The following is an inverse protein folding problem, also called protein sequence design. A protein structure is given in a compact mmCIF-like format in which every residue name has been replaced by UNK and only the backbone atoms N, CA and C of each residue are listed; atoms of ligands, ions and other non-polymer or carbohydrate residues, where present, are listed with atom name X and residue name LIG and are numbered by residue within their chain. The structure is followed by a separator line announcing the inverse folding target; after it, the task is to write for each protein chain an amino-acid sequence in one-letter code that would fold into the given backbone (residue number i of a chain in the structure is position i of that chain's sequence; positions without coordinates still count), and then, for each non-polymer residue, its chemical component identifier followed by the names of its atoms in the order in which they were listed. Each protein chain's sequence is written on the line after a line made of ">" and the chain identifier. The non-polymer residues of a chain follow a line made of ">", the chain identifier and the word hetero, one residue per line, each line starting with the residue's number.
data_IF_683112140523
#
_entry.id   IF_683112140523
#
_cell.length_a   1.000
_cell.length_b   1.000
_cell.length_c   1.000
_cell.angle_alpha   90.00
_cell.angle_beta   90.00
_cell.angle_gamma   90.00
#
_symmetry.space_group_name_H-M   'P 1'
#
loop_
_entity.id
_entity.type
_entity.pdbx_description
1 polymer ?
#
# COMPACT_ATOMS: atom_id res chain seq x y z
N UNK A 1 -0.27 -5.16 -27.27
CA UNK A 1 0.82 -4.72 -26.49
C UNK A 1 0.48 -4.85 -25.50
N UNK A 2 1.65 -5.75 -24.53
CA UNK A 2 1.66 -5.39 -23.35
C UNK A 2 1.55 -4.07 -22.48
N UNK A 3 2.45 -3.46 -22.87
CA UNK A 3 2.48 -1.81 -22.30
C UNK A 3 1.16 -1.32 -22.62
N UNK A 4 0.01 -1.46 -23.63
CA UNK A 4 -1.34 -0.68 -23.74
C UNK A 4 -1.59 -1.54 -22.77
N UNK A 5 -1.95 -2.70 -22.43
CA UNK A 5 -2.64 -3.08 -21.74
C UNK A 5 -2.58 -3.08 -19.94
N UNK A 6 -1.20 -2.54 -19.40
CA UNK A 6 -0.75 -2.13 -18.79
C UNK A 6 -0.98 -0.82 -18.33
N UNK A 7 -0.90 0.08 -18.89
CA UNK A 7 -1.34 1.22 -19.10
C UNK A 7 -2.75 1.35 -19.07
N UNK A 8 -3.25 0.65 -19.79
CA UNK A 8 -5.10 1.11 -19.49
C UNK A 8 -5.87 0.65 -18.30
N UNK A 9 -5.04 -0.54 -17.68
CA UNK A 9 -5.43 -1.13 -16.41
C UNK A 9 -4.83 0.02 -15.12
N UNK A 10 -3.84 0.81 -15.34
CA UNK A 10 -3.37 1.70 -14.47
C UNK A 10 -4.71 3.04 -14.58
N UNK A 11 -4.65 3.45 -15.81
CA UNK A 11 -5.96 4.67 -16.17
C UNK A 11 -7.16 4.16 -15.57
N UNK A 12 -7.72 2.74 -15.33
CA UNK A 12 -9.03 2.56 -14.99
C UNK A 12 -9.13 2.54 -13.64
N UNK A 13 -7.88 1.71 -12.88
CA UNK A 13 -7.81 1.68 -11.42
C UNK A 13 -7.16 3.05 -10.54
N UNK A 14 -7.32 4.25 -11.45
CA UNK A 14 -6.18 5.68 -11.26
C UNK A 14 -6.64 6.10 -9.39
N UNK A 15 -7.94 5.82 -9.91
CA UNK A 15 -9.07 7.06 -8.97
C UNK A 15 -8.79 6.28 -7.50
N UNK A 16 -9.13 4.93 -7.48
CA UNK A 16 -8.97 3.55 -6.56
C UNK A 16 -7.27 3.74 -5.70
N UNK A 17 -6.34 3.36 -6.81
CA UNK A 17 -5.55 3.72 -6.28
C UNK A 17 -4.91 5.10 -5.44
N UNK A 18 -5.12 6.20 -6.28
CA UNK A 18 -4.89 7.55 -5.63
C UNK A 18 -5.55 7.65 -3.79
N UNK A 19 -7.09 7.19 -4.12
CA UNK A 19 -7.90 7.06 -2.99
C UNK A 19 -7.31 6.27 -1.52
N UNK A 20 -6.54 4.99 -1.81
CA UNK A 20 -6.01 4.49 -1.11
C UNK A 20 -4.87 5.09 -0.85
N UNK A 21 -3.44 5.37 -1.43
CA UNK A 21 -2.58 6.40 -1.08
C UNK A 21 -3.03 7.70 -0.65
N UNK A 22 -4.16 7.82 -0.53
CA UNK A 22 -4.57 9.53 0.66
C UNK A 22 -4.91 9.04 2.19
N UNK A 23 -5.46 7.56 1.90
CA UNK A 23 -6.17 6.88 2.85
C UNK A 23 -4.94 6.88 4.07
N UNK A 24 -3.67 5.72 3.18
CA UNK A 24 -2.41 5.83 4.22
C UNK A 24 -2.12 7.20 4.54
N UNK A 25 -1.92 8.46 3.83
CA UNK A 25 -0.82 9.52 4.19
C UNK A 25 -1.37 10.10 5.19
N UNK A 26 -3.09 10.54 5.07
CA UNK A 26 -3.63 10.83 6.28
C UNK A 26 -3.62 10.14 7.60
N UNK A 27 -3.26 8.80 7.63
CA UNK A 27 -2.99 7.78 9.01
C UNK A 27 -1.63 7.54 8.96
N UNK A 28 -0.45 8.28 9.05
CA UNK A 28 1.31 7.75 8.85
C UNK A 28 1.48 7.12 10.17
N UNK A 29 1.99 5.57 9.86
CA UNK A 29 2.38 4.73 10.80
C UNK A 29 3.42 4.40 10.72
N UNK A 30 4.15 3.99 11.85
CA UNK A 30 5.26 3.95 12.52
C UNK A 30 6.07 2.62 12.33
N UNK A 31 7.25 2.43 11.38
CA UNK A 31 7.23 0.90 11.14
C UNK A 31 7.07 0.07 12.00
N UNK A 32 6.68 -1.36 11.72
CA UNK A 32 5.67 -2.55 13.17
C UNK A 32 4.56 -2.10 13.59
N UNK A 33 3.69 -1.25 12.78
CA UNK A 33 2.88 -0.65 13.44
C UNK A 33 1.95 -0.11 12.42
N UNK A 34 1.87 -0.35 11.16
CA UNK A 34 1.59 -0.20 9.62
C UNK A 34 -0.17 -0.88 9.74
N UNK A 35 -1.27 -1.38 10.70
CA UNK A 35 -1.83 -2.10 10.93
C UNK A 35 -3.28 -1.15 9.84
N UNK A 36 -3.35 -0.16 9.75
CA UNK A 36 -4.36 0.34 8.84
C UNK A 36 -3.75 0.86 7.79
N UNK A 37 -2.63 0.38 6.82
CA UNK A 37 -2.04 0.44 5.29
C UNK A 37 -2.54 -0.86 5.31
N UNK A 38 -1.62 -2.18 6.16
CA UNK A 38 -2.15 -3.46 5.73
C UNK A 38 -3.31 -3.67 5.66
N UNK A 39 -3.73 -3.13 6.49
CA UNK A 39 -5.06 -3.51 6.16
C UNK A 39 -6.12 -2.99 4.87
N UNK A 40 -5.91 -2.02 4.33
CA UNK A 40 -6.15 -1.81 3.38
C UNK A 40 -5.78 -1.97 1.57
N UNK A 41 -3.89 -2.48 2.04
CA UNK A 41 -3.46 -3.00 0.98
C UNK A 41 -4.33 -4.74 1.09
N UNK A 42 -4.80 -5.47 2.27
CA UNK A 42 -4.94 -6.68 1.90
C UNK A 42 -6.24 -6.43 1.29
N UNK A 43 -7.31 -5.63 1.73
CA UNK A 43 -8.30 -5.75 1.22
C UNK A 43 -8.04 -5.08 -0.44
N UNK A 44 -7.30 -4.76 -0.80
CA UNK A 44 -7.49 -4.17 -2.23
C UNK A 44 -6.99 -5.44 -2.88
N UNK A 45 -5.69 -5.81 -2.47
CA UNK A 45 -5.29 -7.07 -3.26
C UNK A 45 -6.45 -8.66 -3.40
N UNK A 46 -6.97 -8.54 -2.28
CA UNK A 46 -7.87 -9.56 -2.24
C UNK A 46 -9.20 -9.36 -3.08
N UNK A 47 -9.86 -7.98 -3.36
CA UNK A 47 -10.21 -7.90 -4.16
C UNK A 47 -10.33 -7.73 -5.88
N UNK A 48 -8.41 -7.93 -6.07
CA UNK A 48 -8.09 -7.91 -7.28
C UNK A 48 -8.20 -9.31 -7.55
N UNK A 49 -8.19 -10.10 -6.46
CA UNK A 49 -8.05 -11.49 -6.98
C UNK A 49 -6.75 -12.42 -6.85
N UNK A 50 -5.79 -11.48 -5.87
CA UNK A 50 -4.95 -12.03 -5.38
C UNK A 50 -4.85 -12.88 -4.00
N UNK A 51 -4.15 -13.82 -3.41
CA UNK A 51 -3.74 -14.67 -2.44
C UNK A 51 -3.28 -13.61 -1.21
N UNK A 52 -3.89 -14.02 -0.18
CA UNK A 52 -3.05 -12.67 0.74
C UNK A 52 -2.74 -13.58 1.73
N UNK A 53 -1.19 -13.74 2.38
CA UNK A 53 -0.95 -13.87 3.54
C UNK A 53 -0.50 -12.82 4.09
N UNK A 54 -0.99 -13.00 6.07
CA UNK A 54 -1.12 -12.28 6.64
C UNK A 54 0.28 -12.29 7.49
N UNK A 55 0.80 -11.07 8.72
CA UNK A 55 1.88 -11.80 9.20
C UNK A 55 3.48 -12.79 9.21
N UNK A 56 3.32 -12.46 7.91
CA UNK A 56 4.56 -13.53 6.97
C UNK A 56 6.07 -13.17 8.22
N UNK A 57 6.75 -13.72 7.87
CA UNK A 57 7.91 -13.71 8.80
C UNK A 57 7.78 -13.52 10.14
N UNK A 58 6.60 -13.57 10.48
CA UNK A 58 6.37 -13.11 12.45
C UNK A 58 5.73 -11.65 12.38
N UNK A 59 5.69 -11.02 11.28
CA UNK A 59 5.72 -9.45 11.23
C UNK A 59 4.07 -9.21 11.23
N UNK A 60 3.57 -8.68 11.91
CA UNK A 60 1.74 -8.37 11.79
C UNK A 60 1.27 -7.71 10.96
N UNK A 61 2.59 -6.62 10.42
CA UNK A 61 1.78 -5.52 9.28
C UNK A 61 2.29 -6.24 8.27
N UNK A 62 2.91 -7.32 7.96
CA UNK A 62 3.58 -7.70 6.81
C UNK A 62 2.54 -8.54 6.11
N UNK A 63 2.79 -8.43 4.36
CA UNK A 63 1.65 -9.04 3.27
C UNK A 63 2.52 -9.36 2.80
N UNK A 64 2.29 -11.25 2.11
CA UNK A 64 2.44 -11.48 0.78
C UNK A 64 1.43 -12.26 0.39
N UNK A 65 1.00 -11.32 -1.10
CA UNK A 65 0.24 -11.83 -2.20
C UNK A 65 0.67 -12.31 -3.33
N UNK A 66 -0.02 -13.28 -3.64
CA UNK A 66 0.48 -14.11 -4.62
C UNK A 66 -0.42 -14.45 -5.87
N UNK A 67 -0.81 -13.89 -7.10
CA UNK A 67 -1.22 -14.00 -8.37
C UNK A 67 -1.01 -15.11 -9.39
N UNK A 68 -1.82 -15.82 -9.88
CA UNK A 68 -1.17 -16.98 -10.81
C UNK A 68 -0.38 -17.81 -10.01
N UNK A 69 0.71 -18.41 -11.32
CA UNK A 69 1.12 -19.88 -10.67
C UNK A 69 1.70 -20.44 -12.39
N UNK A 70 3.06 -20.92 -11.81
CA UNK A 70 4.25 -21.12 -12.80
C UNK A 70 5.63 -20.54 -12.88
N UNK A 71 5.89 -20.45 -14.07
CA UNK A 71 6.85 -19.78 -13.88
C UNK A 71 7.52 -18.95 -15.51
N UNK A 72 8.07 -17.85 -15.31
CA UNK A 72 8.89 -17.14 -14.12
C UNK A 72 8.19 -16.64 -12.91
N UNK A 73 8.38 -16.87 -11.74
CA UNK A 73 8.22 -15.63 -10.46
C UNK A 73 7.86 -14.51 -10.49
N UNK A 74 7.69 -13.31 -11.15
CA UNK A 74 8.29 -12.10 -10.38
C UNK A 74 7.76 -11.27 -9.20
N UNK A 75 8.69 -11.21 -8.72
CA UNK A 75 8.48 -10.41 -7.23
C UNK A 75 8.56 -8.68 -7.09
N UNK A 76 7.45 -7.90 -6.43
CA UNK A 76 7.56 -6.29 -6.19
C UNK A 76 7.49 -6.50 -4.73
N UNK A 77 8.38 -5.77 -4.19
CA UNK A 77 8.83 -5.03 -2.94
C UNK A 77 8.11 -3.67 -2.38
N UNK A 78 7.35 -3.70 -1.70
CA UNK A 78 6.86 -1.62 -1.41
C UNK A 78 6.52 -2.10 0.37
N UNK A 79 6.89 -0.70 0.42
CA UNK A 79 6.97 -0.17 2.28
C UNK A 79 5.79 0.80 1.96
N UNK A 80 4.92 0.63 3.10
CA UNK A 80 4.01 1.92 3.65
C UNK A 80 4.22 2.34 4.91
N UNK A 81 5.11 2.17 5.51
CA UNK A 81 5.58 2.82 7.15
C UNK A 81 5.76 4.42 6.51
N UNK A 82 5.33 5.22 8.04
CA UNK A 82 5.74 6.52 7.85
C UNK A 82 7.12 6.61 8.92
N UNK A 83 8.15 7.78 8.64
CA UNK A 83 8.95 8.09 9.52
C UNK A 83 8.31 8.67 10.79
N UNK A 84 8.94 8.60 11.46
CA UNK A 84 8.11 9.67 13.05
C UNK A 84 8.39 11.29 12.09
N UNK A 85 7.61 12.08 12.79
CA UNK A 85 7.83 13.25 12.80
C UNK A 85 7.51 13.81 11.11
N UNK A 86 6.96 13.03 10.22
CA UNK A 86 6.92 13.24 8.59
C UNK A 86 5.27 13.44 8.46
N UNK A 87 5.00 13.46 9.26
CA UNK A 87 3.10 13.45 8.90
C UNK A 87 2.80 15.07 8.84
N UNK A 88 2.17 15.25 7.35
CA UNK A 88 1.83 16.10 6.61
C UNK A 88 1.01 16.63 6.03
N UNK A 89 0.42 17.73 6.13
CA UNK A 89 -0.94 17.83 5.37
C UNK A 89 -0.81 18.42 3.93
N UNK A 90 -1.37 18.52 3.33
CA UNK A 90 -1.80 18.90 1.77
C UNK A 90 -1.34 20.64 1.88
N UNK A 91 -0.36 21.22 2.71
CA UNK A 91 -0.23 22.55 2.27
C UNK A 91 2.13 22.52 1.84
N UNK A 92 1.89 23.76 1.68
CA UNK A 92 3.74 24.18 2.06
C UNK A 92 4.70 24.66 2.84
N UNK A 93 4.29 23.90 3.67
CA UNK A 93 4.90 24.15 4.97
C UNK A 93 4.39 23.55 6.27
N UNK A 94 5.45 23.42 7.39
CA UNK A 94 5.21 22.58 8.37
C UNK A 94 3.96 22.57 8.79
N UNK A 95 3.29 21.37 8.69
CA UNK A 95 1.72 21.16 9.83
C UNK A 95 1.47 19.90 9.32
N UNK A 96 1.79 18.97 10.92
CA UNK A 96 1.49 17.75 10.71
C UNK A 96 0.02 17.42 11.03
N UNK A 97 -1.08 16.24 10.62
CA UNK A 97 -2.52 16.02 10.97
C UNK A 97 -2.65 15.47 11.60
N UNK A 98 -1.26 15.24 12.20
CA UNK A 98 -1.18 14.35 13.54
C UNK A 98 -0.38 14.51 14.66
N UNK A 99 -0.44 15.46 15.76
CA UNK A 99 0.61 16.29 16.56
C UNK A 99 1.19 15.46 16.92
N UNK A 100 2.64 15.62 16.83
CA UNK A 100 3.88 14.58 17.51
C UNK A 100 4.03 13.15 16.53
N UNK A 101 3.46 13.35 15.64
CA UNK A 101 3.75 12.08 14.22
C UNK A 101 4.52 12.41 13.26
#
# INVERSE_FOLDING_TARGET
>A
MIDSIALKTIDEISDKLCDMSRKIWEHPEKPYKEMYASSLCIEMLKAEGFEVETGYAGLPSSIRATFGSGHPMIGFLGEFDSLPGQSQKDVNYKSPIVEGE
#
